data_IF_262071670797
#
_entry.id   IF_262071670797
#
_cell.length_a   1.000
_cell.length_b   1.000
_cell.length_c   1.000
_cell.angle_alpha   90.00
_cell.angle_beta   90.00
_cell.angle_gamma   90.00
#
_symmetry.space_group_name_H-M   'P 1'
#
loop_
_entity.id
_entity.type
_entity.pdbx_description
1 polymer ?
#
# COMPACT_ATOMS: atom_id res chain seq x y z
N UNK A 1 23.69 -10.50 6.91
CA UNK A 1 22.36 -11.03 6.69
C UNK A 1 21.96 -11.53 5.50
N UNK A 2 21.82 -12.96 5.36
CA UNK A 2 21.03 -13.72 4.23
C UNK A 2 20.05 -12.57 3.35
N UNK A 3 20.24 -12.75 1.90
CA UNK A 3 19.28 -11.27 0.74
C UNK A 3 17.73 -12.40 1.42
N UNK A 4 17.55 -13.38 1.86
CA UNK A 4 16.07 -13.92 1.92
C UNK A 4 15.33 -13.00 3.42
N UNK A 5 16.12 -12.82 4.35
CA UNK A 5 16.23 -12.33 5.53
C UNK A 5 15.65 -10.37 4.74
N UNK A 6 16.59 -10.19 4.06
CA UNK A 6 16.39 -8.58 3.91
C UNK A 6 15.50 -8.67 2.70
N UNK A 7 14.53 -9.83 2.08
CA UNK A 7 13.72 -9.55 1.12
C UNK A 7 12.33 -9.65 1.86
N UNK A 8 12.36 -10.36 3.12
CA UNK A 8 11.33 -10.68 4.08
C UNK A 8 11.18 -9.15 4.63
N UNK A 9 12.58 -8.76 4.78
CA UNK A 9 12.29 -7.81 5.75
C UNK A 9 11.61 -5.80 4.71
N UNK A 10 11.68 -6.30 3.61
CA UNK A 10 11.05 -5.39 2.57
C UNK A 10 9.44 -5.43 2.55
N UNK A 11 9.15 -6.74 2.46
CA UNK A 11 7.98 -7.48 2.57
C UNK A 11 7.17 -6.52 3.77
N UNK A 12 7.34 -6.94 4.79
CA UNK A 12 7.23 -6.08 6.06
C UNK A 12 7.03 -4.79 6.34
N UNK A 13 8.04 -3.81 5.43
CA UNK A 13 8.17 -2.87 5.32
C UNK A 13 6.72 -2.14 4.64
N UNK A 14 6.49 -2.75 3.30
CA UNK A 14 5.81 -2.54 2.50
C UNK A 14 4.04 -2.85 3.36
N UNK A 15 4.10 -4.17 3.77
CA UNK A 15 2.76 -4.12 4.60
C UNK A 15 2.80 -3.57 5.86
N UNK A 16 3.84 -2.76 6.59
CA UNK A 16 3.76 -1.57 7.29
C UNK A 16 3.17 -0.33 6.81
N UNK A 17 3.56 0.17 5.68
CA UNK A 17 3.91 1.14 5.17
C UNK A 17 2.06 1.03 4.50
N UNK A 18 1.60 0.09 3.55
CA UNK A 18 -0.02 0.22 3.24
C UNK A 18 -0.41 0.41 4.59
N UNK A 19 -0.59 -0.21 5.67
CA UNK A 19 -1.20 0.25 6.93
C UNK A 19 -1.24 1.38 7.15
N UNK A 20 -0.25 2.03 7.47
CA UNK A 20 0.12 3.60 7.60
C UNK A 20 -0.46 4.44 6.96
N UNK A 21 -0.57 4.24 5.40
CA UNK A 21 -1.22 5.07 4.09
C UNK A 21 -2.78 4.91 4.69
N UNK A 22 -2.93 3.69 4.91
CA UNK A 22 -4.95 3.61 4.87
C UNK A 22 -5.04 4.37 6.06
N UNK A 23 -4.52 3.99 7.19
CA UNK A 23 -4.85 5.32 8.48
C UNK A 23 -4.14 6.81 7.74
N UNK A 24 -4.12 6.98 7.54
CA UNK A 24 -3.78 8.22 6.76
C UNK A 24 -5.35 8.57 5.78
N UNK A 25 -5.50 7.53 4.93
CA UNK A 25 -6.93 8.01 4.36
C UNK A 25 -7.86 8.65 4.93
N UNK A 26 -7.89 7.48 6.27
CA UNK A 26 -9.16 7.34 7.51
C UNK A 26 -8.92 8.82 7.65
N UNK A 27 -7.74 9.47 8.40
CA UNK A 27 -7.88 10.07 9.27
C UNK A 27 -8.39 11.56 7.68
N UNK A 28 -7.17 11.22 6.70
CA UNK A 28 -7.65 12.48 5.45
C UNK A 28 -9.95 12.50 5.11
N UNK A 29 -10.25 11.53 5.21
CA UNK A 29 -11.89 11.15 5.09
C UNK A 29 -11.91 12.02 6.85
N UNK A 30 -11.86 12.01 7.81
CA UNK A 30 -11.95 12.47 9.13
C UNK A 30 -11.69 13.69 8.93
N UNK A 31 -11.30 14.43 8.06
CA UNK A 31 -10.98 15.97 7.81
C UNK A 31 -12.42 16.26 6.70
N UNK A 32 -12.69 15.50 5.85
CA UNK A 32 -13.78 15.58 4.89
C UNK A 32 -14.91 15.78 5.70
N UNK A 33 -14.97 14.66 6.51
CA UNK A 33 -16.75 14.72 7.58
C UNK A 33 -16.65 15.50 8.25
N UNK A 34 -15.87 15.87 8.95
CA UNK A 34 -15.73 17.42 10.00
C UNK A 34 -16.33 18.34 8.94
N UNK A 35 -15.60 19.11 7.99
CA UNK A 35 -16.27 19.79 7.06
C UNK A 35 -17.62 19.65 6.76
N UNK A 36 -17.71 18.75 6.19
CA UNK A 36 -19.12 18.41 5.55
C UNK A 36 -20.63 18.86 6.82
N UNK A 37 -20.11 17.84 7.94
CA UNK A 37 -21.19 18.23 9.25
C UNK A 37 -21.01 19.32 10.08
N UNK A 38 -19.62 20.06 10.21
CA UNK A 38 -19.54 20.63 11.06
C UNK A 38 -18.93 22.09 10.82
N UNK A 39 -18.67 21.98 9.25
CA UNK A 39 -18.39 23.32 9.14
C UNK A 39 -17.07 23.78 9.17
N UNK A 40 -16.36 22.45 9.63
CA UNK A 40 -15.02 22.75 10.36
C UNK A 40 -13.70 22.97 8.76
N UNK A 41 -13.36 23.78 9.14
CA UNK A 41 -12.18 24.68 8.18
C UNK A 41 -11.39 22.96 7.83
N UNK A 42 -11.01 23.14 6.28
CA UNK A 42 -10.44 21.73 6.23
C UNK A 42 -8.60 22.21 6.46
N UNK A 43 -7.71 21.66 7.12
CA UNK A 43 -6.45 21.68 6.95
C UNK A 43 -6.00 21.83 5.69
N UNK A 44 -4.54 22.41 5.68
CA UNK A 44 -4.05 22.90 4.58
C UNK A 44 -3.66 21.36 3.59
N UNK A 45 -2.95 20.23 4.24
CA UNK A 45 -2.48 19.48 3.35
C UNK A 45 -4.05 18.79 2.97
N UNK A 46 -5.15 18.94 3.27
CA UNK A 46 -6.80 18.17 3.14
C UNK A 46 -6.81 19.28 1.51
N UNK A 47 -6.98 20.52 1.95
CA UNK A 47 -7.61 20.93 0.60
C UNK A 47 -6.30 21.21 -0.28
N UNK A 48 -5.28 21.05 -0.55
CA UNK A 48 -4.17 21.06 -1.72
C UNK A 48 -4.30 19.67 -2.29
N UNK A 49 -4.88 18.26 -1.35
CA UNK A 49 -5.02 17.21 -1.86
C UNK A 49 -6.25 16.87 -2.88
N UNK A 50 -7.11 17.22 -2.86
CA UNK A 50 -8.47 17.05 -2.70
C UNK A 50 -9.09 18.15 -4.33
N UNK A 51 -9.71 17.52 -5.06
CA UNK A 51 -9.94 18.19 -6.31
C UNK A 51 -10.84 19.84 -6.59
N UNK A 52 -11.55 19.46 -5.59
CA UNK A 52 -12.71 20.74 -5.28
C UNK A 52 -13.34 20.59 -3.48
N UNK A 53 -12.10 21.16 -2.77
CA UNK A 53 -12.01 21.67 -1.44
C UNK A 53 -13.57 22.52 -1.21
N UNK A 54 -13.83 23.43 -1.92
CA UNK A 54 -14.45 24.45 -1.63
C UNK A 54 -15.94 23.70 -2.10
N UNK A 55 -16.51 23.02 -2.68
CA UNK A 55 -17.20 22.47 -3.24
C UNK A 55 -18.29 21.38 -2.15
N UNK A 56 -19.28 21.98 -1.46
CA UNK A 56 -19.89 21.32 -0.48
C UNK A 56 -20.38 19.77 -1.29
N UNK A 57 -21.20 19.63 -2.30
CA UNK A 57 -21.76 18.84 -3.00
C UNK A 57 -20.28 17.21 -3.24
N UNK A 58 -19.42 18.04 -3.67
CA UNK A 58 -18.34 17.17 -3.55
C UNK A 58 -17.37 16.43 -2.72
N UNK A 59 -17.60 17.50 -1.81
CA UNK A 59 -16.93 16.99 -0.43
C UNK A 59 -17.87 15.87 0.07
N UNK A 60 -18.92 15.81 0.15
CA UNK A 60 -20.44 14.51 0.45
C UNK A 60 -20.12 13.36 -0.42
N UNK A 61 -19.97 13.56 -1.52
CA UNK A 61 -19.42 12.13 -2.42
C UNK A 61 -18.22 12.14 -2.00
N UNK A 62 -16.66 12.77 -1.77
CA UNK A 62 -15.35 12.48 -1.37
C UNK A 62 -15.57 11.66 -0.52
N UNK A 63 -16.33 12.16 0.97
CA UNK A 63 -16.23 11.24 1.99
C UNK A 63 -16.74 9.89 2.23
N UNK A 64 -18.03 9.24 0.92
CA UNK A 64 -17.93 8.16 0.97
C UNK A 64 -17.41 7.44 -0.16
N UNK A 65 -16.78 7.63 -0.96
CA UNK A 65 -15.93 7.38 -1.92
C UNK A 65 -14.49 7.19 -1.52
N UNK A 66 -14.15 7.83 -0.95
CA UNK A 66 -13.17 7.31 0.40
C UNK A 66 -13.08 6.12 1.42
N UNK A 67 -14.52 5.86 1.81
CA UNK A 67 -14.64 4.42 2.39
C UNK A 67 -14.39 3.40 1.53
N UNK A 68 -14.97 3.57 1.02
CA UNK A 68 -14.94 2.67 -0.89
C UNK A 68 -13.14 2.56 -0.68
N UNK A 69 -12.57 3.57 -1.09
CA UNK A 69 -11.05 3.43 -1.45
C UNK A 69 -10.28 2.89 -0.05
N UNK A 70 -10.83 2.59 0.95
CA UNK A 70 -10.12 1.89 1.92
C UNK A 70 -10.25 0.57 1.87
N UNK A 71 -11.28 0.37 1.69
CA UNK A 71 -11.92 -0.95 1.20
C UNK A 71 -10.91 -1.77 0.21
N UNK A 72 -10.93 -0.47 -0.65
CA UNK A 72 -10.08 -1.05 -1.77
C UNK A 72 -8.59 -1.64 -1.41
N UNK A 73 -8.52 -0.43 -0.72
CA UNK A 73 -6.90 -0.84 -0.13
C UNK A 73 -6.38 -1.81 0.77
N UNK A 74 -6.93 -1.63 1.88
CA UNK A 74 -7.36 -3.13 2.69
C UNK A 74 -6.90 -4.15 2.26
N UNK A 75 -8.09 -4.59 0.93
CA UNK A 75 -8.02 -5.47 0.42
C UNK A 75 -7.18 -6.33 -0.38
N UNK A 76 -5.76 -4.81 -0.98
CA UNK A 76 -4.67 -5.16 -1.80
C UNK A 76 -4.01 -5.55 -0.31
N UNK A 77 -3.47 -4.71 0.62
CA UNK A 77 -3.19 -5.09 1.48
C UNK A 77 -3.14 -6.43 2.31
N UNK A 78 -4.34 -6.96 2.53
CA UNK A 78 -4.86 -8.05 3.02
C UNK A 78 -4.54 -9.19 2.00
N UNK A 79 -4.50 -9.13 0.60
CA UNK A 79 -4.06 -10.04 -0.51
C UNK A 79 -2.48 -10.15 0.00
N UNK A 80 -1.39 -9.14 -0.09
CA UNK A 80 -0.02 -9.68 0.07
C UNK A 80 0.12 -10.34 1.24
N UNK A 81 -0.65 -9.73 2.56
CA UNK A 81 -1.08 -10.94 3.65
C UNK A 81 -0.94 -12.37 3.45
N UNK A 82 -2.18 -12.53 2.92
CA UNK A 82 -2.50 -14.06 2.88
C UNK A 82 -1.75 -14.66 2.14
N UNK A 83 -1.27 -14.01 0.50
CA UNK A 83 0.05 -14.43 0.14
C UNK A 83 0.98 -15.18 0.70
N UNK A 84 1.60 -13.80 1.77
CA UNK A 84 2.95 -14.50 2.44
C UNK A 84 2.71 -15.05 3.56
N UNK A 85 1.37 -15.22 4.38
CA UNK A 85 1.02 -15.83 5.32
C UNK A 85 1.01 -17.57 4.46
N UNK A 86 0.54 -17.91 3.44
CA UNK A 86 0.14 -19.50 3.28
C UNK A 86 0.79 -19.58 2.19
N UNK A 87 2.42 -19.41 1.67
CA UNK A 87 3.41 -19.45 0.87
C UNK A 87 3.67 -21.14 0.51
N UNK A 88 3.56 -21.94 -0.45
CA UNK A 88 4.13 -23.00 -0.59
C UNK A 88 4.73 -23.45 -1.61
N UNK A 89 4.92 -22.14 -2.47
CA UNK A 89 5.73 -22.44 -3.76
C UNK A 89 6.47 -21.08 -3.91
N UNK A 90 7.39 -21.47 -4.82
CA UNK A 90 8.20 -20.15 -5.14
C UNK A 90 6.74 -18.90 -5.91
N UNK A 91 5.87 -19.73 -6.62
CA UNK A 91 5.53 -18.44 -7.57
C UNK A 91 4.46 -17.86 -6.58
N UNK A 92 3.82 -18.15 -5.32
CA UNK A 92 3.21 -17.16 -4.16
C UNK A 92 4.26 -16.27 -3.65
N UNK A 93 5.57 -16.32 -3.78
CA UNK A 93 6.93 -14.99 -3.25
C UNK A 93 6.28 -14.47 -4.45
N UNK A 94 6.74 -14.43 -5.88
CA UNK A 94 6.27 -13.84 -7.41
C UNK A 94 5.04 -12.74 -6.99
N UNK A 95 3.86 -13.70 -6.77
CA UNK A 95 2.70 -12.90 -6.09
C UNK A 95 2.75 -11.85 -5.44
N UNK A 96 3.70 -12.35 -4.05
CA UNK A 96 3.10 -10.91 -3.33
C UNK A 96 4.00 -9.93 -3.90
N UNK A 97 5.31 -10.11 -4.02
CA UNK A 97 6.58 -9.07 -4.92
C UNK A 97 5.00 -8.06 -6.04
N UNK A 98 4.40 -9.02 -7.11
CA UNK A 98 3.16 -8.09 -7.60
C UNK A 98 2.62 -7.59 -7.38
N UNK A 99 2.26 -8.17 -6.08
CA UNK A 99 1.25 -7.09 -5.03
C UNK A 99 1.59 -6.33 -4.77
N UNK A 100 3.35 -5.87 -3.94
CA UNK A 100 3.42 -5.15 -3.49
C UNK A 100 4.33 -4.12 -4.70
N UNK A 101 4.45 -4.29 -5.69
CA UNK A 101 5.01 -3.19 -6.65
C UNK A 101 4.08 -2.20 -7.14
N UNK A 102 2.84 -3.10 -7.61
CA UNK A 102 1.96 -2.23 -8.24
C UNK A 102 0.84 -1.43 -6.84
N UNK A 103 1.00 -1.57 -5.87
CA UNK A 103 -0.03 -1.18 -4.70
C UNK A 103 0.04 0.19 -4.76
N UNK A 104 0.72 0.91 -5.07
CA UNK A 104 0.93 2.47 -5.46
C UNK A 104 0.12 3.09 -6.56
N UNK A 105 0.22 2.04 -7.86
CA UNK A 105 -1.24 2.81 -8.34
C UNK A 105 -2.16 2.02 -8.23
N UNK A 106 -2.42 1.57 -7.62
CA UNK A 106 -3.76 0.62 -7.19
C UNK A 106 -4.47 1.71 -6.12
N UNK A 107 -3.59 2.32 -5.31
CA UNK A 107 -3.95 3.17 -4.59
C UNK A 107 -4.23 4.68 -5.11
N UNK A 108 -3.60 5.14 -6.31
CA UNK A 108 -3.51 6.35 -7.08
C UNK A 108 -4.96 5.73 -8.26
N UNK A 109 -4.75 5.33 -8.28
CA UNK A 109 -6.19 4.76 -9.16
C UNK A 109 -7.82 4.80 -9.03
N UNK A 110 -7.67 4.56 -7.23
CA UNK A 110 -9.08 3.80 -6.44
C UNK A 110 -9.72 5.78 -6.11
N UNK A 111 -8.23 6.21 -5.50
CA UNK A 111 -8.80 7.73 -5.27
C UNK A 111 -8.31 8.57 -6.28
N UNK A 112 -9.03 8.30 -7.42
CA UNK A 112 -9.06 9.13 -8.41
C UNK A 112 -10.24 10.16 -8.75
N UNK A 113 -11.35 9.87 -8.57
CA UNK A 113 -12.38 10.36 -8.27
C UNK A 113 -12.19 11.81 -7.37
N UNK A 114 -11.25 11.81 -6.06
CA UNK A 114 -11.50 12.42 -4.51
C UNK A 114 -10.43 13.80 -5.25
N UNK A 115 -8.98 12.86 -5.48
CA UNK A 115 -7.71 13.51 -5.51
C UNK A 115 -7.32 14.02 -6.48
N UNK A 116 -6.59 15.13 -6.86
CA UNK A 116 -6.45 16.15 -7.43
C UNK A 116 -4.92 14.96 -8.41
N UNK A 117 -4.98 14.95 -9.64
CA UNK A 117 -3.76 13.48 -9.99
C UNK A 117 -2.15 14.29 -9.55
N UNK A 118 -2.23 15.69 -9.79
CA UNK A 118 -0.88 16.38 -9.38
C UNK A 118 -0.32 17.11 -8.20
N UNK A 119 -1.34 16.59 -7.05
CA UNK A 119 -1.02 17.30 -5.91
C UNK A 119 0.28 17.07 -5.43
N UNK A 120 1.33 17.77 -4.82
CA UNK A 120 2.37 17.92 -4.09
C UNK A 120 1.66 18.98 -2.61
N UNK A 121 2.93 17.94 -1.77
CA UNK A 121 2.97 18.68 -0.83
C UNK A 121 1.55 18.68 0.64
N UNK A 122 0.85 17.65 0.50
CA UNK A 122 0.19 16.81 1.98
C UNK A 122 1.33 16.70 2.71
N UNK A 123 0.71 17.15 3.58
CA UNK A 123 1.41 17.12 5.05
C UNK A 123 0.84 15.88 5.90
N UNK A 124 -0.50 15.65 5.58
CA UNK A 124 -1.70 14.54 5.74
C UNK A 124 -1.87 13.08 4.95
N UNK A 125 -1.70 13.36 3.95
CA UNK A 125 -1.67 12.45 2.79
C UNK A 125 -0.90 12.81 1.53
N UNK A 126 0.32 12.28 1.51
CA UNK A 126 1.18 12.35 0.63
C UNK A 126 0.52 11.69 -0.81
N UNK A 127 0.98 11.75 -1.56
CA UNK A 127 0.73 11.18 -2.91
C UNK A 127 1.36 9.14 -3.08
N UNK A 128 0.26 8.45 -3.43
CA UNK A 128 0.86 7.05 -3.26
C UNK A 128 2.26 6.95 -3.72
N UNK A 129 2.67 7.72 -4.90
CA UNK A 129 3.74 7.02 -5.42
C UNK A 129 5.02 7.76 -5.13
N UNK A 130 4.93 8.87 -3.74
CA UNK A 130 5.48 9.82 -3.61
C UNK A 130 6.02 9.13 -2.25
N UNK A 131 4.92 8.64 -1.29
CA UNK A 131 4.89 7.56 0.01
C UNK A 131 5.74 6.48 -0.47
N UNK A 132 5.58 5.68 -1.47
CA UNK A 132 5.96 4.14 -1.96
C UNK A 132 7.39 4.46 -2.30
N UNK A 133 8.10 5.83 -2.52
CA UNK A 133 9.46 5.67 -3.51
C UNK A 133 10.24 4.74 -2.47
N UNK A 134 10.34 4.73 -1.66
CA UNK A 134 11.16 4.00 -0.74
C UNK A 134 11.48 2.40 -1.15
N UNK A 135 9.75 1.47 -0.97
CA UNK A 135 9.76 0.29 -1.52
C UNK A 135 10.37 0.51 -2.72
N UNK A 136 9.55 1.22 -3.74
CA UNK A 136 10.33 0.94 -5.51
C UNK A 136 11.83 1.55 -5.47
N UNK A 137 12.41 2.34 -4.66
CA UNK A 137 14.03 2.41 -4.87
C UNK A 137 15.18 1.11 -3.97
N UNK A 138 14.46 0.26 -3.36
CA UNK A 138 14.82 -1.02 -2.51
C UNK A 138 14.53 -1.95 -3.42
N UNK A 139 13.18 -2.35 -4.13
CA UNK A 139 13.25 -3.20 -5.07
C UNK A 139 13.85 -3.43 -6.04
N UNK A 140 14.38 -2.80 -6.58
CA UNK A 140 15.22 -2.94 -7.68
C UNK A 140 16.78 -3.39 -6.93
N UNK A 141 17.11 -3.18 -5.96
CA UNK A 141 18.30 -3.87 -4.95
C UNK A 141 17.99 -5.21 -5.40
N UNK A 142 16.82 -6.08 -5.02
CA UNK A 142 17.01 -7.25 -4.48
C UNK A 142 16.19 -8.46 -5.38
N UNK A 143 14.97 -7.53 -6.39
CA UNK A 143 14.38 -8.15 -7.28
C UNK A 143 14.80 -7.17 -8.71
N UNK A 144 16.24 -7.98 -8.94
CA UNK A 144 16.97 -7.63 -10.12
C UNK A 144 17.33 -8.55 -11.37
N UNK A 145 17.09 -9.70 -11.36
CA UNK A 145 17.29 -10.41 -12.18
C UNK A 145 15.82 -10.99 -13.25
N UNK A 146 16.28 -11.22 -14.05
CA UNK A 146 14.75 -11.67 -15.17
C UNK A 146 13.81 -12.50 -14.46
N UNK A 147 12.46 -12.05 -14.87
CA UNK A 147 11.44 -12.76 -14.10
C UNK A 147 11.64 -14.50 -14.66
N UNK A 148 11.66 -15.54 -14.00
CA UNK A 148 11.97 -17.29 -14.33
C UNK A 148 13.21 -17.60 -14.37
N UNK A 149 14.47 -16.66 -14.74
CA UNK A 149 15.84 -16.68 -14.59
C UNK A 149 16.42 -17.77 -13.69
N UNK A 150 16.80 -18.27 -13.78
CA UNK A 150 17.84 -19.70 -12.44
C UNK A 150 17.85 -19.09 -11.15
N UNK A 151 18.38 -17.68 -11.02
CA UNK A 151 18.56 -16.97 -10.05
C UNK A 151 17.15 -16.37 -9.26
N UNK A 152 16.25 -16.07 -10.14
CA UNK A 152 15.18 -15.26 -9.73
C UNK A 152 14.58 -16.53 -8.85
N UNK A 153 14.17 -17.90 -9.76
CA UNK A 153 13.87 -19.12 -8.75
C UNK A 153 14.39 -19.36 -7.59
N UNK A 154 16.00 -19.23 -7.88
CA UNK A 154 16.67 -19.60 -6.39
C UNK A 154 16.50 -18.62 -5.51
N UNK A 155 16.63 -17.28 -5.44
CA UNK A 155 16.06 -16.67 -4.90
C UNK A 155 14.81 -16.46 -4.11
N UNK A 156 13.70 -16.66 -5.08
CA UNK A 156 12.62 -16.72 -4.84
C UNK A 156 12.37 -17.71 -3.91
N UNK A 157 12.83 -19.24 -4.00
CA UNK A 157 13.29 -20.58 -3.04
C UNK A 157 13.75 -20.18 -1.86
N UNK A 158 15.07 -19.32 -1.65
CA UNK A 158 15.60 -18.92 -0.75
C UNK A 158 14.63 -17.94 0.59
N UNK A 159 13.54 -17.48 -0.32
CA UNK A 159 12.48 -16.03 0.61
C UNK A 159 11.56 -17.52 0.89
N UNK A 160 10.92 -18.69 0.23
CA UNK A 160 10.19 -19.50 1.05
C UNK A 160 10.82 -20.45 1.73
N UNK A 161 11.80 -20.67 1.69
CA UNK A 161 12.30 -22.07 2.66
C UNK A 161 12.24 -21.12 3.64
N UNK A 162 12.71 -19.81 3.69
CA UNK A 162 12.92 -18.80 5.11
C UNK A 162 11.48 -18.71 6.02
N UNK A 163 10.35 -18.42 5.04
CA UNK A 163 9.27 -18.06 5.50
C UNK A 163 9.01 -19.65 6.34
N UNK A 164 9.58 -20.26 5.48
CA UNK A 164 8.67 -22.23 6.26
C UNK A 164 9.60 -22.35 7.09
N UNK A 165 10.98 -22.08 7.28
CA UNK A 165 11.79 -22.49 8.49
C UNK A 165 12.08 -22.17 9.23
N UNK A 166 12.68 -20.49 9.31
CA UNK A 166 12.95 -19.49 9.88
C UNK A 166 11.86 -19.03 11.19
N UNK A 167 10.81 -18.19 10.51
CA UNK A 167 9.97 -17.05 10.76
C UNK A 167 9.28 -16.56 9.75
N UNK A 168 7.91 -16.88 9.79
CA UNK A 168 6.80 -16.12 8.86
C UNK A 168 6.48 -14.81 10.02
N UNK A 169 6.44 -13.63 9.28
CA UNK A 169 5.82 -12.68 10.56
C UNK A 169 4.22 -12.40 10.21
N UNK A 170 3.26 -13.20 8.97
CA UNK A 170 2.39 -13.51 8.45
C UNK A 170 1.76 -14.49 8.99
N UNK A 171 2.18 -15.88 9.54
CA UNK A 171 1.79 -16.82 9.65
C UNK A 171 0.37 -16.64 10.29
N UNK A 172 -0.28 -15.94 11.48
CA UNK A 172 -1.60 -15.15 12.06
C UNK A 172 -2.05 -14.92 11.17
N UNK A 173 -2.25 -14.50 9.81
CA UNK A 173 -2.85 -13.98 8.93
C UNK A 173 -3.41 -15.64 8.04
N UNK A 174 -2.84 -16.55 7.60
CA UNK A 174 -3.08 -17.97 7.18
C UNK A 174 -4.95 -18.32 7.36
N UNK A 175 -5.56 -17.99 8.86
CA UNK A 175 -7.03 -18.15 8.55
C UNK A 175 -7.82 -17.76 8.53
N UNK A 176 -7.54 -16.17 7.75
CA UNK A 176 -8.61 -15.54 7.67
C UNK A 176 -9.21 -15.81 6.83
#
# INVERSE_FOLDING_TARGET
MSEAREIVALFQRADQMMTDYIRMVEVFRGHVFAKVQHNVPLPRGVRVALQKPDDDAFLAMAYLDLERDIEVLRTHRDALRRELASVQKSIDITQAEIIMIDWSNNAGRSMETVLDYDYMESDILPPPYMYWQLIRENYHKYFRHEPGSPQDVAQSNAVLHYLRTVENPWAQYASQ
#
